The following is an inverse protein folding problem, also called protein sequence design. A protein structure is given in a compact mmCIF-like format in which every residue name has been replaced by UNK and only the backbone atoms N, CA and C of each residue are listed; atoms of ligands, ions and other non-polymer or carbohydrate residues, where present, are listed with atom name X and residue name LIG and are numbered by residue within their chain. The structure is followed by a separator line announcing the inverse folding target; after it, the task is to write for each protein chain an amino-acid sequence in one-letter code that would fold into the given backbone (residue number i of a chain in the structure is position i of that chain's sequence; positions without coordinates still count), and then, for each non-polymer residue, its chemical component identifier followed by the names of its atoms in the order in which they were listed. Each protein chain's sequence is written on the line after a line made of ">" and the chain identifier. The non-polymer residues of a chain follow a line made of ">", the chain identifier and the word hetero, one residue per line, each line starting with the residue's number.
data_IF_111096083319
#
_entry.id   IF_111096083319
#
_cell.length_a   1.000
_cell.length_b   1.000
_cell.length_c   1.000
_cell.angle_alpha   90.00
_cell.angle_beta   90.00
_cell.angle_gamma   90.00
#
_symmetry.space_group_name_H-M   'P 1'
#
loop_
_entity.id
_entity.type
_entity.pdbx_description
1 polymer ?
#
# COMPACT_ATOMS: atom_id res chain seq x y z
N UNK A 1 -20.69 14.96 -8.32
CA UNK A 1 -21.43 13.19 -8.17
C UNK A 1 -20.45 12.80 -7.17
N UNK A 2 -21.81 12.21 -5.83
CA UNK A 2 -21.41 11.93 -4.95
C UNK A 2 -21.33 10.55 -4.38
N UNK A 3 -19.91 10.24 -3.99
CA UNK A 3 -18.96 8.86 -3.76
C UNK A 3 -18.84 8.86 -2.40
N UNK A 4 -19.42 7.48 -1.81
CA UNK A 4 -18.58 7.08 -0.70
C UNK A 4 -18.22 5.69 -0.65
N UNK A 5 -16.87 6.50 0.20
CA UNK A 5 -15.41 5.64 0.12
C UNK A 5 -15.69 5.07 1.55
N UNK A 6 -15.45 3.26 1.55
CA UNK A 6 -15.41 2.46 2.69
C UNK A 6 -13.99 2.03 2.82
N UNK A 7 -13.34 2.95 4.33
CA UNK A 7 -11.52 2.61 4.42
C UNK A 7 -11.92 1.81 5.59
N UNK A 8 -10.84 1.76 5.97
CA UNK A 8 -10.23 1.38 7.40
C UNK A 8 -9.58 2.52 7.91
N UNK A 9 -10.18 3.07 9.31
CA UNK A 9 -9.39 3.71 10.07
C UNK A 9 -8.49 3.02 10.72
N UNK A 10 -7.10 3.33 10.72
CA UNK A 10 -6.42 2.38 11.23
C UNK A 10 -6.05 3.25 12.56
N UNK A 11 -6.47 4.44 13.27
CA UNK A 11 -6.80 4.22 14.71
C UNK A 11 -7.53 3.40 15.33
N UNK A 12 -8.40 2.40 14.93
CA UNK A 12 -8.85 1.92 14.92
C UNK A 12 -8.10 -0.08 15.48
N UNK A 13 -7.01 0.33 14.46
CA UNK A 13 -6.18 -0.93 14.01
C UNK A 13 -5.55 -1.09 15.40
N UNK A 14 -4.68 -0.06 15.22
CA UNK A 14 -3.58 0.63 16.00
C UNK A 14 -3.87 0.85 17.50
N UNK A 15 -5.11 0.80 18.21
CA UNK A 15 -5.85 1.50 19.06
C UNK A 15 -5.15 2.68 19.42
N UNK A 16 -5.37 3.79 18.50
CA UNK A 16 -5.39 4.84 19.08
C UNK A 16 -6.19 5.77 19.13
N UNK A 17 -6.88 5.52 19.99
CA UNK A 17 -8.21 6.50 20.08
C UNK A 17 -8.23 7.82 20.57
N UNK A 18 -7.10 8.01 20.93
CA UNK A 18 -6.88 9.68 21.89
C UNK A 18 -6.31 10.80 19.93
N UNK A 19 -6.05 9.57 19.24
CA UNK A 19 -6.02 10.59 18.15
C UNK A 19 -6.73 11.08 17.31
N UNK A 20 -6.96 12.68 17.23
CA UNK A 20 -8.59 13.02 16.45
C UNK A 20 -8.12 12.97 15.03
N UNK A 21 -7.25 12.90 14.40
CA UNK A 21 -6.97 13.03 12.82
C UNK A 21 -7.18 11.79 12.50
N UNK A 22 -7.94 11.31 11.79
CA UNK A 22 -8.25 9.64 11.22
C UNK A 22 -6.72 9.57 10.15
N UNK A 23 -6.81 8.12 10.24
CA UNK A 23 -5.57 7.99 9.69
C UNK A 23 -6.11 6.46 8.55
N UNK A 24 -5.78 6.75 7.27
CA UNK A 24 -6.17 5.65 6.47
C UNK A 24 -4.84 4.89 5.90
N UNK A 25 -3.86 5.10 6.20
CA UNK A 25 -2.53 4.16 5.45
C UNK A 25 -2.33 5.31 4.12
N UNK A 26 -0.98 4.61 3.23
CA UNK A 26 -0.63 5.61 2.35
C UNK A 26 -1.19 5.41 1.17
N UNK A 27 -2.20 4.68 0.81
CA UNK A 27 -2.75 4.48 -0.77
C UNK A 27 -3.63 5.17 -0.64
N UNK A 28 -4.49 4.80 -0.04
CA UNK A 28 -5.94 5.88 0.65
C UNK A 28 -6.19 7.17 0.83
N UNK A 29 -5.08 7.67 1.98
CA UNK A 29 -4.44 9.01 1.64
C UNK A 29 -4.03 9.59 0.62
N UNK A 30 -3.41 9.12 -0.36
CA UNK A 30 -2.91 9.68 -1.26
C UNK A 30 -4.04 9.71 -2.37
N UNK A 31 -5.05 8.74 -2.41
CA UNK A 31 -6.27 8.93 -3.17
C UNK A 31 -6.81 10.67 -2.85
N UNK A 32 -7.85 10.43 -1.75
CA UNK A 32 -7.99 11.39 -1.07
C UNK A 32 -7.44 12.47 -1.59
N UNK A 33 -6.62 12.99 -1.09
CA UNK A 33 -5.60 14.31 -1.46
C UNK A 33 -5.86 14.75 -3.19
N UNK A 34 -5.79 13.40 -4.04
CA UNK A 34 -6.28 13.96 -5.63
C UNK A 34 -7.58 13.96 -5.41
N UNK A 35 -8.77 13.42 -4.70
CA UNK A 35 -10.24 13.77 -4.95
C UNK A 35 -10.33 15.15 -4.76
N UNK A 36 -9.53 15.58 -3.40
CA UNK A 36 -9.85 17.19 -2.49
C UNK A 36 -9.10 18.32 -3.44
N UNK A 37 -8.90 17.62 -4.86
CA UNK A 37 -8.37 18.94 -5.64
C UNK A 37 -9.85 18.83 -6.75
N UNK A 38 -11.25 18.24 -6.71
CA UNK A 38 -12.08 17.41 -7.76
C UNK A 38 -13.30 18.74 -6.79
N UNK A 39 -13.37 19.95 -7.49
CA UNK A 39 -14.53 20.60 -6.90
C UNK A 39 -15.87 19.61 -7.19
N UNK A 40 -15.86 19.31 -8.47
CA UNK A 40 -17.18 18.68 -9.26
C UNK A 40 -17.86 17.28 -8.37
N UNK A 41 -17.06 16.82 -7.09
CA UNK A 41 -17.26 15.30 -6.69
C UNK A 41 -16.97 16.16 -5.26
N UNK A 42 -18.41 15.24 -4.18
CA UNK A 42 -18.49 15.10 -2.96
C UNK A 42 -18.18 13.57 -2.43
N UNK A 43 -16.96 13.69 -1.55
CA UNK A 43 -16.63 12.59 -1.43
C UNK A 43 -16.91 12.38 0.49
N UNK A 44 -17.70 10.88 0.78
CA UNK A 44 -18.08 10.25 1.85
C UNK A 44 -16.84 9.60 2.53
N UNK A 45 -16.26 9.43 3.55
CA UNK A 45 -15.50 8.47 3.92
C UNK A 45 -16.06 7.79 5.21
N UNK A 46 -16.68 6.81 5.36
CA UNK A 46 -17.13 6.35 6.03
C UNK A 46 -16.40 5.02 6.91
N UNK A 47 -15.95 4.87 8.33
CA UNK A 47 -15.00 3.85 8.74
C UNK A 47 -15.86 3.51 10.11
N UNK A 48 -16.27 2.09 10.50
CA UNK A 48 -16.67 1.55 10.83
C UNK A 48 -15.68 1.37 12.26
N UNK A 49 -15.63 1.56 13.64
CA UNK A 49 -14.87 1.75 14.57
C UNK A 49 -15.23 0.94 16.05
N UNK A 50 -14.85 0.59 16.89
CA UNK A 50 -15.27 -0.27 18.52
C UNK A 50 -15.77 0.65 19.05
N UNK A 51 -15.34 2.04 19.41
CA UNK A 51 -15.60 3.36 20.01
C UNK A 51 -15.71 4.25 19.45
N UNK A 52 -16.46 5.08 19.93
CA UNK A 52 -16.27 6.59 19.58
C UNK A 52 -15.43 7.43 19.37
N UNK A 53 -14.76 7.83 18.61
CA UNK A 53 -13.54 8.61 18.43
C UNK A 53 -13.86 9.94 18.09
N UNK A 54 -13.57 11.09 18.48
CA UNK A 54 -13.26 12.38 17.92
C UNK A 54 -12.32 12.85 16.77
N UNK A 55 -13.33 12.89 15.89
CA UNK A 55 -12.87 13.39 14.37
C UNK A 55 -13.67 14.55 13.91
N UNK A 56 -12.48 15.03 12.90
CA UNK A 56 -13.15 16.01 12.13
C UNK A 56 -14.43 15.82 11.35
N UNK A 57 -14.97 16.55 11.34
CA UNK A 57 -16.76 16.29 9.78
C UNK A 57 -15.64 16.52 8.55
N UNK A 58 -15.04 17.59 8.15
CA UNK A 58 -14.62 16.98 7.02
C UNK A 58 -12.74 17.06 6.94
N UNK A 59 -12.36 16.55 5.94
CA UNK A 59 -10.72 16.30 5.54
C UNK A 59 -10.44 17.02 4.65
N UNK A 60 -11.35 17.63 3.68
CA UNK A 60 -10.81 18.71 2.73
C UNK A 60 -12.42 19.46 2.67
N UNK A 61 -12.49 20.16 1.76
CA UNK A 61 -13.66 20.76 1.42
C UNK A 61 -14.82 20.46 0.75
N UNK A 62 -14.55 19.28 -0.28
CA UNK A 62 -15.69 18.35 -1.04
C UNK A 62 -15.29 16.66 0.21
N UNK A 63 -14.49 16.64 1.24
CA UNK A 63 -14.72 15.66 1.57
C UNK A 63 -15.27 15.13 3.23
N UNK A 64 -16.40 14.74 3.33
CA UNK A 64 -16.62 14.23 4.67
C UNK A 64 -16.03 13.35 5.13
N UNK A 65 -16.02 12.53 6.56
CA UNK A 65 -15.89 12.09 7.55
C UNK A 65 -16.76 11.16 8.45
N UNK A 66 -16.98 10.35 8.19
CA UNK A 66 -18.18 9.78 9.07
C UNK A 66 -17.41 8.12 9.68
N UNK A 67 -17.08 8.58 11.75
CA UNK A 67 -16.77 7.63 12.59
C UNK A 67 -18.00 6.74 12.64
N UNK A 68 -17.76 5.76 12.38
CA UNK A 68 -19.42 5.06 12.40
C UNK A 68 -19.19 3.68 13.84
N UNK A 69 -19.66 3.73 15.03
CA UNK A 69 -19.94 3.19 15.91
C UNK A 69 -20.18 1.81 16.00
N UNK A 70 -19.54 0.71 15.83
CA UNK A 70 -19.80 -0.92 15.85
C UNK A 70 -19.84 -1.65 16.92
N UNK A 71 -20.64 -2.06 17.67
CA UNK A 71 -20.44 -3.20 19.17
C UNK A 71 -19.28 -4.42 18.48
N UNK A 72 -18.48 -4.80 19.13
CA UNK A 72 -17.16 -5.42 19.23
C UNK A 72 -18.10 -6.91 18.62
N UNK A 73 -19.34 -7.51 19.07
CA UNK A 73 -20.15 -8.19 18.73
C UNK A 73 -20.23 -8.56 17.07
N UNK A 74 -20.28 -7.15 16.61
CA UNK A 74 -20.73 -6.92 14.95
C UNK A 74 -19.80 -6.89 14.10
N UNK A 75 -18.38 -7.57 14.39
CA UNK A 75 -17.47 -7.54 13.38
C UNK A 75 -17.28 -9.00 12.77
N UNK A 76 -15.70 -9.52 12.99
CA UNK A 76 -15.41 -10.64 12.21
C UNK A 76 -15.80 -11.78 12.64
N UNK A 77 -16.67 -12.23 14.02
CA UNK A 77 -17.23 -13.52 14.36
C UNK A 77 -18.20 -13.35 13.83
N UNK A 78 -19.09 -12.04 13.51
CA UNK A 78 -20.84 -12.59 12.68
C UNK A 78 -20.58 -12.49 11.41
N UNK A 79 -19.18 -12.82 10.48
CA UNK A 79 -18.74 -12.25 9.28
C UNK A 79 -20.08 -10.37 9.60
N UNK A 80 -19.06 -9.40 10.12
CA UNK A 80 -19.41 -8.08 9.97
C UNK A 80 -20.52 -7.37 9.94
N UNK A 81 -21.69 -8.29 10.37
CA UNK A 81 -23.05 -8.09 10.16
C UNK A 81 -23.41 -6.29 11.12
N UNK A 82 -22.83 -6.17 11.85
CA UNK A 82 -23.05 -5.00 12.68
C UNK A 82 -22.36 -3.85 11.61
N UNK A 83 -21.24 -4.22 10.95
CA UNK A 83 -20.14 -3.20 10.40
C UNK A 83 -21.23 -2.78 9.09
N UNK A 84 -21.67 -3.89 8.85
CA UNK A 84 -22.85 -3.65 7.36
C UNK A 84 -24.19 -2.82 7.50
N UNK A 85 -25.12 -3.38 8.50
CA UNK A 85 -25.60 -2.17 9.26
C UNK A 85 -25.75 -1.37 9.50
N UNK A 86 -24.24 -0.93 9.70
CA UNK A 86 -24.20 0.55 10.01
C UNK A 86 -23.73 1.25 9.35
N UNK A 87 -22.88 0.66 8.10
CA UNK A 87 -22.40 1.36 7.13
C UNK A 87 -23.57 1.59 6.16
N UNK A 88 -24.95 0.63 6.00
CA UNK A 88 -26.10 0.65 5.27
C UNK A 88 -26.53 1.28 5.55
N UNK A 89 -26.96 1.91 7.36
CA UNK A 89 -27.46 3.22 7.72
C UNK A 89 -27.08 4.64 7.54
N UNK A 90 -25.87 4.87 7.58
CA UNK A 90 -24.86 5.68 7.02
C UNK A 90 -25.06 6.03 5.49
N UNK A 91 -24.97 4.98 5.00
CA UNK A 91 -25.36 5.00 3.45
C UNK A 91 -26.79 5.57 2.90
N UNK A 92 -27.76 5.26 3.54
CA UNK A 92 -28.99 5.98 3.35
C UNK A 92 -29.20 7.26 3.77
N UNK A 93 -28.00 8.11 4.65
CA UNK A 93 -28.54 9.09 5.10
C UNK A 93 -27.69 9.55 4.27
N UNK A 94 -26.44 9.55 3.48
CA UNK A 94 -25.94 10.17 2.52
C UNK A 94 -26.27 10.09 1.10
N UNK A 95 -26.78 9.11 0.91
CA UNK A 95 -27.53 8.95 -0.51
C UNK A 95 -26.54 9.19 -1.85
N UNK A 96 -25.06 7.57 -1.44
CA UNK A 96 -24.37 8.26 -2.88
C UNK A 96 -24.58 7.82 -4.10
N UNK A 97 -24.32 8.23 -5.10
CA UNK A 97 -24.37 7.74 -6.28
C UNK A 97 -23.41 6.34 -6.26
N UNK A 98 -22.36 6.16 -5.89
CA UNK A 98 -21.57 5.27 -5.75
C UNK A 98 -21.00 4.82 -4.66
N UNK A 99 -20.64 3.43 -4.33
CA UNK A 99 -20.07 3.12 -3.23
C UNK A 99 -19.08 2.47 -3.49
N UNK A 100 -17.68 2.98 -2.67
CA UNK A 100 -16.44 2.01 -3.15
C UNK A 100 -15.70 1.31 -1.84
N UNK A 101 -15.75 0.18 -1.94
CA UNK A 101 -15.03 -0.22 -0.79
C UNK A 101 -13.05 -0.38 -0.71
N UNK A 102 -12.80 0.01 0.10
CA UNK A 102 -11.00 0.19 0.04
C UNK A 102 -10.55 -1.10 0.93
N UNK A 103 -10.08 -1.91 0.04
CA UNK A 103 -9.50 -3.50 0.99
C UNK A 103 -10.40 -4.47 1.08
N UNK A 104 -9.52 -5.80 0.81
CA UNK A 104 -10.56 -7.19 0.49
C UNK A 104 -10.60 -8.01 2.08
N UNK A 105 -10.04 -7.61 3.06
CA UNK A 105 -9.46 -8.04 4.27
C UNK A 105 -10.65 -8.11 5.53
N UNK A 106 -11.66 -6.95 5.58
CA UNK A 106 -11.79 -6.62 6.71
C UNK A 106 -13.97 -6.20 5.84
N UNK A 107 -14.10 -5.31 7.35
CA UNK A 107 -15.71 -4.75 6.29
C UNK A 107 -15.77 -4.33 4.81
N UNK A 108 -14.80 -3.86 4.46
CA UNK A 108 -15.04 -2.70 3.96
C UNK A 108 -15.59 -2.90 2.46
N UNK A 109 -15.04 -4.41 2.34
CA UNK A 109 -16.13 -5.06 0.88
C UNK A 109 -17.02 -5.39 0.46
N UNK A 110 -17.43 -6.27 1.97
CA UNK A 110 -18.67 -6.49 2.19
C UNK A 110 -19.62 -5.76 2.50
N UNK A 111 -19.41 -4.61 3.13
CA UNK A 111 -20.38 -3.68 3.45
C UNK A 111 -20.84 -2.73 1.97
N UNK A 112 -19.78 -2.39 1.37
CA UNK A 112 -20.28 -2.07 0.25
C UNK A 112 -20.91 -2.94 -0.73
N UNK A 113 -20.90 -4.29 -1.21
CA UNK A 113 -21.69 -5.19 -1.64
C UNK A 113 -23.33 -5.31 -0.89
N UNK A 114 -23.04 -4.76 0.28
CA UNK A 114 -24.51 -5.09 0.71
C UNK A 114 -24.96 -3.50 0.88
N UNK A 115 -24.97 -2.83 0.26
CA UNK A 115 -24.81 -1.34 0.33
C UNK A 115 -26.37 -0.82 -0.06
N UNK A 116 -27.10 -1.31 -1.04
CA UNK A 116 -27.95 -1.56 -1.94
C UNK A 116 -27.54 -0.28 -2.81
N UNK A 117 -26.27 0.16 -3.68
CA UNK A 117 -26.02 1.16 -4.06
C UNK A 117 -24.69 0.43 -4.89
N UNK A 118 -24.91 0.77 -6.78
CA UNK A 118 -24.00 1.02 -7.27
C UNK A 118 -22.78 0.64 -6.58
N UNK A 119 -21.78 -0.33 -6.89
CA UNK A 119 -20.25 -0.47 -5.60
C UNK A 119 -19.53 -0.69 -6.67
N UNK A 120 -17.90 -0.59 -6.41
CA UNK A 120 -17.29 -1.08 -7.02
C UNK A 120 -15.79 -1.51 -5.38
N UNK A 121 -15.28 -2.22 -5.84
CA UNK A 121 -14.40 -2.97 -5.07
C UNK A 121 -12.60 -2.57 -5.16
N UNK A 122 -11.80 -2.32 -3.99
CA UNK A 122 -10.46 -2.23 -4.43
C UNK A 122 -9.47 -3.42 -3.84
N UNK A 123 -9.23 -4.21 -4.04
CA UNK A 123 -8.22 -5.57 -4.25
C UNK A 123 -6.66 -4.88 -3.73
N UNK A 124 -6.06 -4.40 -2.57
CA UNK A 124 -4.91 -4.12 -2.71
C UNK A 124 -4.12 -5.49 -2.17
N UNK A 125 -4.33 -6.20 -1.77
CA UNK A 125 -3.57 -8.18 -1.77
C UNK A 125 -4.75 -8.40 -2.22
N UNK A 126 -4.15 -10.01 -3.00
CA UNK A 126 -4.69 -10.97 -3.00
C UNK A 126 -4.49 -12.38 -1.32
N UNK A 127 -5.96 -12.47 -0.57
CA UNK A 127 -5.96 -12.61 0.02
C UNK A 127 -5.76 -13.99 0.56
N UNK A 128 -6.44 -14.55 -1.06
CA UNK A 128 -5.95 -15.92 -1.32
C UNK A 128 -5.13 -16.68 -1.42
N UNK A 129 -3.57 -15.89 -1.92
CA UNK A 129 -2.44 -16.13 -2.08
C UNK A 129 -1.75 -15.97 -0.40
N UNK A 130 -2.04 -14.52 0.11
CA UNK A 130 -1.87 -14.56 1.56
C UNK A 130 -1.86 -15.81 2.32
N UNK A 131 -2.70 -16.05 2.41
CA UNK A 131 -3.45 -17.18 3.19
C UNK A 131 -2.61 -18.16 2.56
N UNK A 132 -2.49 -18.52 1.35
CA UNK A 132 -1.67 -19.80 1.12
C UNK A 132 -0.55 -20.02 1.59
N UNK A 133 0.27 -18.73 1.44
CA UNK A 133 1.49 -18.33 1.63
C UNK A 133 2.07 -18.55 3.51
N UNK A 134 1.18 -17.78 3.98
CA UNK A 134 1.55 -18.31 5.29
C UNK A 134 0.67 -19.54 6.37
N UNK A 135 0.32 -20.57 5.15
CA UNK A 135 0.09 -22.29 5.90
C UNK A 135 -1.45 -21.21 7.13
N UNK A 136 -2.61 -20.61 6.41
CA UNK A 136 -3.73 -20.03 7.11
C UNK A 136 -4.08 -20.89 7.72
N UNK A 137 -4.45 -21.68 8.79
CA UNK A 137 -5.24 -22.18 9.47
C UNK A 137 -6.79 -22.32 9.21
N UNK A 138 -7.97 -23.30 9.28
CA UNK A 138 -8.83 -22.66 9.10
C UNK A 138 -9.47 -21.85 10.13
N UNK A 139 -10.27 -20.95 10.22
CA UNK A 139 -11.31 -20.20 10.98
C UNK A 139 -10.01 -18.61 11.39
N UNK A 140 -8.66 -18.94 10.97
CA UNK A 140 -7.64 -17.63 11.04
C UNK A 140 -8.10 -16.67 10.76
N UNK A 141 -7.83 -15.32 10.75
CA UNK A 141 -8.25 -14.24 10.84
C UNK A 141 -7.59 -14.40 8.83
N UNK A 142 -6.40 -14.66 8.44
CA UNK A 142 -6.40 -14.56 7.34
C UNK A 142 -7.27 -15.73 5.91
N UNK A 143 -7.54 -16.87 6.81
CA UNK A 143 -8.49 -17.94 5.99
C UNK A 143 -9.87 -17.57 5.83
N UNK A 144 -10.17 -16.70 6.97
CA UNK A 144 -11.68 -16.02 7.04
C UNK A 144 -11.81 -14.88 5.49
N UNK A 145 -10.55 -13.96 5.63
CA UNK A 145 -10.31 -13.01 5.10
C UNK A 145 -10.51 -13.74 3.72
N UNK A 146 -9.78 -14.52 3.34
CA UNK A 146 -9.48 -14.74 1.77
C UNK A 146 -11.05 -15.53 1.30
N UNK A 147 -11.92 -16.20 2.50
CA UNK A 147 -13.25 -16.47 1.86
C UNK A 147 -14.33 -15.70 1.71
N UNK A 148 -14.22 -14.29 2.68
CA UNK A 148 -14.47 -12.93 2.54
C UNK A 148 -14.64 -12.41 1.49
N UNK A 149 -13.15 -12.23 0.35
CA UNK A 149 -12.68 -11.83 -0.80
C UNK A 149 -12.97 -13.01 -1.92
N UNK A 150 -13.37 -13.80 -2.01
CA UNK A 150 -13.88 -14.88 -2.56
C UNK A 150 -15.67 -14.80 -2.80
N UNK A 151 -16.14 -13.92 -1.58
CA UNK A 151 -17.53 -14.20 -1.58
C UNK A 151 -18.09 -12.63 -1.92
N UNK A 152 -17.12 -11.65 -1.86
CA UNK A 152 -17.54 -10.06 -1.97
C UNK A 152 -17.29 -9.87 -3.76
N UNK A 153 -16.19 -10.59 -3.81
CA UNK A 153 -15.79 -9.71 -6.01
C UNK A 153 -16.75 -10.70 -6.42
N UNK A 154 -17.49 -11.62 -7.08
CA UNK A 154 -18.54 -11.82 -7.71
C UNK A 154 -19.38 -11.27 -8.01
N UNK A 155 -20.12 -10.40 -6.43
CA UNK A 155 -20.97 -10.13 -6.39
C UNK A 155 -21.45 -8.27 -6.27
N UNK A 156 -19.97 -7.58 -6.59
CA UNK A 156 -19.45 -6.29 -7.13
C UNK A 156 -20.27 -6.07 -8.21
N UNK A 157 -20.21 -4.77 -8.94
CA UNK A 157 -20.06 -4.31 -10.15
C UNK A 157 -18.85 -4.90 -11.19
N UNK A 158 -17.49 -4.53 -10.48
CA UNK A 158 -16.34 -4.83 -10.40
C UNK A 158 -15.42 -4.85 -9.50
N UNK A 159 -14.00 -4.77 -10.16
CA UNK A 159 -12.75 -4.73 -8.94
C UNK A 159 -11.50 -3.57 -9.62
N UNK A 160 -11.42 -3.17 -9.14
CA UNK A 160 -9.98 -2.23 -9.10
C UNK A 160 -9.31 -3.21 -8.47
N UNK A 161 -8.27 -3.62 -9.07
CA UNK A 161 -7.14 -4.16 -9.34
C UNK A 161 -5.91 -3.09 -9.15
N UNK A 162 -4.73 -2.88 -8.45
CA UNK A 162 -3.72 -2.25 -8.30
C UNK A 162 -2.47 -2.85 -9.01
N UNK A 163 -2.52 -3.55 -9.67
CA UNK A 163 -1.51 -4.21 -10.23
C UNK A 163 -2.13 -5.70 -11.95
N UNK A 164 -1.45 -5.68 -12.98
CA UNK A 164 -2.32 -7.00 -13.67
C UNK A 164 -2.00 -8.25 -13.15
N UNK A 165 -1.00 -8.41 -12.19
CA UNK A 165 -0.65 -9.89 -11.19
C UNK A 165 -2.42 -9.65 -10.55
N UNK A 166 -2.29 -8.59 -9.67
CA UNK A 166 -3.64 -9.07 -9.06
C UNK A 166 -5.43 -9.07 -10.04
N UNK A 167 -4.80 -8.33 -11.34
CA UNK A 167 -5.78 -8.68 -11.87
C UNK A 167 -6.50 -10.01 -12.68
N UNK A 168 -5.05 -10.54 -12.75
CA UNK A 168 -4.97 -12.38 -13.48
C UNK A 168 -5.62 -13.03 -11.98
N UNK A 169 -5.56 -12.70 -10.93
CA UNK A 169 -5.61 -13.34 -9.79
C UNK A 169 -6.85 -14.01 -9.39
N UNK A 170 -7.80 -12.19 -9.72
CA UNK A 170 -9.20 -12.41 -9.56
C UNK A 170 -10.29 -11.92 -10.41
N UNK A 171 -9.47 -12.11 -12.00
CA UNK A 171 -10.18 -12.63 -13.37
C UNK A 171 -11.34 -13.20 -13.64
N UNK A 172 -11.29 -14.54 -12.78
CA UNK A 172 -12.11 -15.28 -12.84
C UNK A 172 -13.44 -15.40 -11.94
N UNK A 173 -13.53 -14.11 -11.08
CA UNK A 173 -14.17 -14.41 -9.76
C UNK A 173 -15.00 -12.53 -10.40
N UNK A 174 -14.72 -11.81 -10.63
CA UNK A 174 -14.91 -10.61 -11.06
C UNK A 174 -15.64 -10.60 -11.46
N UNK A 175 -16.93 -9.90 -12.16
CA UNK A 175 -17.95 -9.52 -13.21
C UNK A 175 -17.03 -8.44 -14.38
N UNK A 176 -16.07 -7.53 -14.13
CA UNK A 176 -15.30 -6.46 -14.53
C UNK A 176 -14.00 -6.27 -13.77
N UNK A 177 -12.96 -5.79 -14.44
CA UNK A 177 -11.61 -5.86 -13.99
C UNK A 177 -11.12 -4.03 -14.34
N UNK A 178 -10.51 -3.40 -13.91
CA UNK A 178 -9.61 -2.55 -14.05
C UNK A 178 -8.46 -2.41 -13.49
N UNK A 179 -7.76 -1.97 -14.01
CA UNK A 179 -5.72 -1.76 -13.57
C UNK A 179 -5.69 -0.49 -13.28
N UNK A 180 -6.04 0.14 -11.99
CA UNK A 180 -5.66 1.14 -11.61
C UNK A 180 -4.44 1.10 -10.36
N UNK A 181 -3.28 1.40 -10.49
CA UNK A 181 -1.93 1.53 -9.49
C UNK A 181 -2.32 1.99 -7.76
N UNK A 182 -1.76 2.31 -7.03
CA UNK A 182 -2.15 2.95 -6.03
C UNK A 182 -1.62 4.26 -6.16
N UNK A 183 -2.03 5.42 -5.30
CA UNK A 183 -1.63 7.26 -5.70
C UNK A 183 -0.18 6.86 -4.52
N UNK A 184 0.72 8.02 -5.33
CA UNK A 184 1.30 8.22 -4.25
C UNK A 184 1.49 9.51 -3.89
N UNK A 185 1.94 9.99 -2.38
CA UNK A 185 0.95 11.04 -1.77
C UNK A 185 2.22 12.56 -2.55
N UNK A 186 1.68 13.50 -2.55
CA UNK A 186 1.89 14.38 -4.04
C UNK A 186 3.47 14.97 -3.44
N UNK A 187 3.55 14.87 -1.77
CA UNK A 187 4.86 15.20 -1.34
C UNK A 187 6.23 14.83 -1.80
N UNK A 188 5.89 13.81 -2.02
CA UNK A 188 7.19 12.95 -2.51
C UNK A 188 7.49 13.18 -3.93
N UNK A 189 6.95 13.74 -4.75
CA UNK A 189 7.59 14.23 -5.90
C UNK A 189 7.69 16.07 -5.57
N UNK A 190 7.82 16.16 -4.76
CA UNK A 190 8.28 17.77 -4.50
C UNK A 190 9.74 17.27 -3.50
N UNK A 191 10.43 16.30 -3.25
CA UNK A 191 11.47 15.92 -2.93
C UNK A 191 12.72 16.56 -3.27
N UNK A 192 13.11 17.47 -2.40
CA UNK A 192 14.70 17.95 -3.09
C UNK A 192 15.62 17.63 -2.44
N UNK A 193 16.49 16.61 -3.70
CA UNK A 193 17.50 15.77 -3.80
C UNK A 193 18.99 16.79 -2.34
N UNK A 194 19.20 16.36 -1.68
CA UNK A 194 20.12 16.88 -0.52
C UNK A 194 21.88 16.04 -0.74
N UNK A 195 22.56 16.71 -0.55
CA UNK A 195 23.86 16.39 -0.75
C UNK A 195 24.05 15.58 0.73
N UNK A 196 24.73 14.27 0.39
CA UNK A 196 24.88 13.07 1.45
C UNK A 196 26.53 12.97 1.88
N UNK A 197 26.93 12.94 3.06
CA UNK A 197 28.44 12.76 3.29
C UNK A 197 28.58 11.32 3.18
N UNK A 198 27.95 10.52 3.27
CA UNK A 198 27.52 8.63 2.55
C UNK A 198 27.09 8.40 1.99
N UNK A 199 27.52 7.26 1.64
CA UNK A 199 26.38 6.34 0.69
C UNK A 199 25.24 5.64 1.54
N UNK A 200 23.89 6.52 1.31
CA UNK A 200 23.56 5.70 2.27
C UNK A 200 21.98 4.46 1.25
N UNK A 201 21.86 3.25 1.64
CA UNK A 201 20.89 2.76 0.44
C UNK A 201 19.84 2.30 1.60
N UNK A 202 18.63 2.64 1.69
CA UNK A 202 17.65 2.44 2.73
C UNK A 202 16.61 0.78 1.75
N UNK A 203 16.61 0.06 3.01
CA UNK A 203 15.83 -0.89 2.80
C UNK A 203 14.26 -0.84 3.85
N UNK A 204 13.29 -0.06 3.33
CA UNK A 204 11.86 -0.22 3.84
C UNK A 204 10.91 -0.93 3.84
N UNK A 205 10.95 -2.09 5.26
CA UNK A 205 9.49 -3.14 4.48
C UNK A 205 9.74 -3.09 6.35
N UNK A 206 8.72 -3.98 7.04
CA UNK A 206 8.36 -4.55 8.19
C UNK A 206 9.23 -5.42 8.11
N UNK A 207 10.08 -6.16 9.41
CA UNK A 207 11.00 -7.13 9.80
C UNK A 207 10.32 -8.61 9.33
N UNK A 208 10.12 -9.33 8.30
CA UNK A 208 9.73 -10.57 8.03
C UNK A 208 10.34 -11.12 7.16
N UNK A 209 9.78 -12.72 6.93
CA UNK A 209 10.43 -13.83 5.68
C UNK A 209 9.96 -13.58 4.51
N UNK A 210 9.04 -12.56 4.31
CA UNK A 210 8.21 -12.54 3.24
C UNK A 210 9.61 -11.15 2.42
N UNK A 211 9.83 -10.48 3.55
CA UNK A 211 10.49 -9.21 3.07
C UNK A 211 12.37 -9.55 2.40
N UNK A 212 12.69 -10.78 3.04
CA UNK A 212 14.02 -11.25 2.68
C UNK A 212 15.07 -10.38 3.09
N UNK A 213 15.18 -9.54 3.94
CA UNK A 213 16.32 -8.49 4.73
C UNK A 213 17.47 -9.34 5.11
N UNK A 214 17.28 -10.57 5.41
CA UNK A 214 18.67 -11.53 6.27
C UNK A 214 19.35 -12.00 5.02
N UNK A 215 18.46 -12.54 3.85
CA UNK A 215 19.42 -12.85 2.82
C UNK A 215 19.86 -11.42 1.36
N UNK A 216 19.75 -10.62 1.79
CA UNK A 216 20.34 -8.91 1.53
C UNK A 216 21.67 -8.70 2.13
N UNK A 217 21.24 -9.07 3.75
CA UNK A 217 22.45 -8.89 4.31
C UNK A 217 23.40 -9.84 4.01
N UNK A 218 23.64 -10.86 3.83
CA UNK A 218 24.14 -11.63 3.27
C UNK A 218 24.63 -11.84 1.78
N UNK A 219 23.49 -11.77 0.80
CA UNK A 219 24.30 -11.07 -0.51
C UNK A 219 25.41 -10.03 -0.71
N UNK A 220 25.24 -9.12 0.46
CA UNK A 220 26.04 -7.73 0.72
C UNK A 220 27.47 -8.07 1.41
N UNK A 221 27.86 -9.35 2.21
CA UNK A 221 28.76 -9.22 2.98
C UNK A 221 29.94 -10.43 2.00
N UNK A 222 29.74 -10.50 0.48
CA UNK A 222 30.33 -10.77 -0.67
C UNK A 222 31.05 -9.63 -1.04
N UNK A 223 30.31 -8.15 -1.27
CA UNK A 223 30.80 -7.21 -1.83
C UNK A 223 31.92 -6.03 -0.80
N UNK A 224 32.43 -6.90 0.45
CA UNK A 224 33.31 -5.81 1.25
C UNK A 224 33.38 -4.72 1.82
N UNK A 225 31.95 -4.25 2.30
CA UNK A 225 31.71 -2.89 1.95
C UNK A 225 31.79 -1.91 2.98
N UNK A 226 32.83 -2.57 3.62
CA UNK A 226 33.23 -1.68 4.60
C UNK A 226 34.26 -0.23 4.01
N UNK A 227 33.06 1.03 4.54
CA UNK A 227 33.51 2.82 4.37
C UNK A 227 32.80 3.02 2.34
N UNK A 228 32.41 2.30 2.00
CA UNK A 228 31.97 2.39 0.87
C UNK A 228 30.08 2.81 0.83
N UNK A 229 29.31 2.46 1.99
CA UNK A 229 28.17 2.19 1.96
C UNK A 229 27.80 2.03 3.40
N UNK A 230 26.74 2.78 3.50
CA UNK A 230 25.62 1.88 4.78
C UNK A 230 24.41 1.48 4.38
N UNK A 231 24.09 0.52 4.65
CA UNK A 231 22.28 -0.09 4.29
C UNK A 231 21.94 0.00 5.55
N UNK A 232 20.80 0.83 5.51
CA UNK A 232 19.46 1.37 6.13
C UNK A 232 18.56 0.78 6.30
N UNK A 233 17.77 -0.42 7.26
CA UNK A 233 16.68 -1.19 7.77
C UNK A 233 15.95 0.15 8.47
N UNK A 234 14.49 0.21 7.59
CA UNK A 234 13.37 1.00 8.36
C UNK A 234 12.29 0.10 8.39
N UNK A 235 11.48 0.11 9.47
CA UNK A 235 10.05 -0.15 9.71
C UNK A 235 9.97 -1.29 10.75
N UNK A 236 8.96 -1.71 11.35
CA UNK A 236 8.29 -2.57 12.05
C UNK A 236 8.71 -3.63 12.26
N UNK A 237 9.24 -4.04 13.63
CA UNK A 237 9.47 -5.59 13.99
C UNK A 237 8.64 -6.33 14.91
N UNK A 238 7.85 -6.95 14.31
CA UNK A 238 6.63 -7.50 15.43
C UNK A 238 6.54 -8.52 15.99
N UNK A 239 7.46 -8.26 16.57
CA UNK A 239 7.77 -9.24 17.72
C UNK A 239 9.11 -10.39 17.88
N UNK A 240 9.51 -11.23 18.48
CA UNK A 240 10.74 -11.95 18.98
C UNK A 240 10.59 -13.29 17.93
N UNK A 241 10.20 -13.12 16.39
CA UNK A 241 10.12 -13.87 15.49
C UNK A 241 11.69 -14.67 15.47
N UNK A 242 11.90 -15.94 14.88
CA UNK A 242 13.42 -16.35 14.38
C UNK A 242 13.82 -15.75 13.48
N UNK A 243 13.04 -15.44 12.64
CA UNK A 243 13.46 -14.25 11.46
C UNK A 243 13.93 -12.85 11.79
N UNK A 244 13.20 -12.55 13.05
CA UNK A 244 13.65 -11.01 13.51
C UNK A 244 15.20 -11.52 14.44
N UNK A 245 15.16 -11.90 14.94
CA UNK A 245 15.99 -12.46 16.24
C UNK A 245 17.43 -12.32 15.15
N UNK A 246 17.20 -13.47 14.38
CA UNK A 246 18.19 -13.64 13.31
C UNK A 246 18.84 -12.22 12.57
N UNK A 247 17.22 -11.79 12.28
CA UNK A 247 18.07 -9.85 11.57
C UNK A 247 18.83 -9.19 12.26
N UNK A 248 18.34 -9.65 14.11
CA UNK A 248 19.53 -8.06 14.55
C UNK A 248 20.39 -8.72 15.09
N UNK A 249 20.74 -10.12 14.99
CA UNK A 249 22.05 -10.21 15.06
C UNK A 249 23.19 -10.21 13.57
N UNK A 250 22.60 -10.33 12.77
CA UNK A 250 23.05 -9.94 11.77
C UNK A 250 23.56 -8.57 11.13
N UNK A 251 22.44 -7.90 11.75
CA UNK A 251 22.78 -6.26 11.54
C UNK A 251 24.07 -6.01 12.94
N UNK A 252 23.50 -6.58 13.82
CA UNK A 252 24.44 -6.29 14.76
C UNK A 252 25.96 -6.58 14.93
N UNK A 253 26.67 -7.52 14.14
CA UNK A 253 27.52 -7.87 13.37
C UNK A 253 28.39 -7.14 12.22
N UNK A 254 27.79 -6.74 11.23
CA UNK A 254 28.06 -5.84 10.79
C UNK A 254 28.25 -3.95 10.64
N UNK A 255 29.23 -3.75 11.00
CA UNK A 255 29.00 -2.05 10.70
C UNK A 255 28.63 -1.17 9.74
N UNK A 256 28.56 -1.46 8.85
CA UNK A 256 27.78 -0.92 7.49
C UNK A 256 26.38 -1.26 7.62
N UNK A 257 25.85 -1.68 8.54
CA UNK A 257 24.24 -2.29 8.34
C UNK A 257 23.82 -1.53 9.20
N UNK A 258 23.06 -0.80 9.09
CA UNK A 258 22.04 -0.13 10.19
C UNK A 258 20.45 -0.46 10.36
N UNK A 259 19.85 -0.71 11.77
CA UNK A 259 18.18 -0.90 11.69
C UNK A 259 18.20 0.52 12.60
N UNK A 260 17.56 1.29 11.62
CA UNK A 260 16.31 2.71 11.99
C UNK A 260 15.54 2.64 12.58
N UNK A 261 14.54 1.92 12.90
CA UNK A 261 13.56 1.71 13.81
C UNK A 261 12.68 1.85 12.93
N UNK A 262 11.07 2.16 13.12
CA UNK A 262 9.74 2.71 12.45
C UNK A 262 10.15 4.02 12.15
N UNK A 263 10.09 4.82 10.73
CA UNK A 263 9.79 6.07 10.66
C UNK A 263 8.09 6.20 10.35
N UNK A 264 8.15 7.63 10.99
CA UNK A 264 6.94 7.98 9.74
C UNK A 264 6.91 9.11 8.61
N UNK A 265 5.96 9.15 8.05
CA UNK A 265 6.02 9.88 6.51
C UNK A 265 7.55 10.96 6.56
N UNK A 266 6.93 11.58 7.43
CA UNK A 266 8.04 12.72 7.23
C UNK A 266 9.54 13.09 7.85
N UNK A 267 9.66 11.56 8.36
CA UNK A 267 11.53 11.30 8.59
C UNK A 267 11.66 10.16 7.32
N UNK A 268 10.82 9.75 6.77
CA UNK A 268 10.92 8.76 5.72
C UNK A 268 11.51 9.91 4.83
N UNK A 269 10.85 11.00 4.38
CA UNK A 269 11.03 12.05 3.85
C UNK A 269 12.68 12.62 3.57
N UNK A 270 12.66 12.83 4.97
CA UNK A 270 13.92 13.07 5.17
C UNK A 270 15.11 12.24 4.69
N UNK A 271 15.07 10.74 5.05
CA UNK A 271 15.51 9.85 4.82
C UNK A 271 15.69 10.02 3.29
N UNK A 272 14.69 9.80 2.54
CA UNK A 272 14.84 9.49 1.45
C UNK A 272 15.30 10.86 0.53
N UNK A 273 15.45 12.34 0.71
CA UNK A 273 16.15 13.26 0.22
C UNK A 273 17.39 13.25 0.21
N UNK A 274 17.92 12.18 0.96
CA UNK A 274 19.78 12.04 0.92
C UNK A 274 20.11 10.79 1.05
N UNK A 275 19.01 9.89 -0.04
CA UNK A 275 19.47 8.64 0.05
C UNK A 275 20.32 8.55 -1.49
N UNK A 276 21.05 7.51 -1.47
CA UNK A 276 21.89 7.00 -2.49
C UNK A 276 21.10 5.94 -3.68
N UNK A 277 19.94 5.27 -2.74
CA UNK A 277 19.15 4.29 -3.67
C UNK A 277 18.36 3.59 -2.63
N UNK A 278 16.83 3.32 -2.93
CA UNK A 278 16.72 1.89 -2.25
C UNK A 278 16.70 0.81 -2.98
N UNK A 279 16.52 -0.39 -1.44
CA UNK A 279 16.61 -1.67 -2.13
C UNK A 279 15.71 -2.19 -1.66
N UNK A 280 14.65 -3.15 -2.22
CA UNK A 280 13.67 -4.09 -1.91
C UNK A 280 13.78 -5.56 -2.21
N UNK A 281 13.80 -6.52 -1.56
CA UNK A 281 14.35 -8.05 -1.77
C UNK A 281 13.21 -8.92 -1.43
N UNK A 282 12.01 -8.40 -1.41
CA UNK A 282 10.54 -9.19 -0.79
C UNK A 282 10.47 -10.66 -2.12
N UNK A 283 10.30 -11.62 -1.14
CA UNK A 283 9.61 -12.54 -1.86
C UNK A 283 8.76 -12.80 -2.95
N UNK A 284 7.65 -11.76 -2.53
CA UNK A 284 6.43 -11.66 -2.70
C UNK A 284 6.16 -10.46 -2.11
N UNK A 285 5.46 -9.31 -3.82
CA UNK A 285 4.84 -7.86 -3.75
C UNK A 285 3.79 -7.51 -4.39
N UNK A 286 2.80 -7.06 -3.70
CA UNK A 286 2.09 -6.52 -5.28
C UNK A 286 2.43 -5.08 -5.77
N UNK A 287 2.09 -4.28 -5.09
CA UNK A 287 2.10 -2.39 -5.44
C UNK A 287 2.73 -1.98 -4.08
N UNK A 288 4.35 -2.41 -4.07
CA UNK A 288 5.49 -1.85 -2.78
C UNK A 288 5.14 -0.08 -2.75
N UNK A 289 4.67 0.80 -2.08
CA UNK A 289 4.49 1.77 -1.64
C UNK A 289 5.44 2.63 -1.55
N UNK A 290 6.43 1.67 -0.97
CA UNK A 290 7.63 2.51 -0.99
C UNK A 290 8.74 2.59 -2.08
N UNK A 291 8.62 1.78 -3.07
CA UNK A 291 9.31 1.75 -4.55
C UNK A 291 8.73 3.02 -5.50
N UNK A 292 7.42 2.79 -5.04
CA UNK A 292 6.86 4.42 -6.05
C UNK A 292 6.80 5.31 -5.54
N UNK A 293 7.05 5.59 -4.01
CA UNK A 293 7.50 6.43 -3.19
C UNK A 293 8.89 6.78 -3.24
N UNK A 294 9.98 6.54 -3.58
CA UNK A 294 11.56 6.46 -3.72
C UNK A 294 11.30 6.62 -5.47
N UNK A 295 10.56 6.04 -6.64
CA UNK A 295 10.58 6.45 -8.20
C UNK A 295 10.07 8.11 -8.01
N UNK A 296 8.95 8.72 -7.52
CA UNK A 296 8.12 10.08 -7.25
C UNK A 296 9.43 10.76 -6.97
N UNK A 297 10.02 10.60 -5.70
CA UNK A 297 11.18 11.56 -4.88
C UNK A 297 12.27 11.58 -6.03
N UNK A 298 11.95 10.77 -7.36
CA UNK A 298 13.60 10.68 -7.98
C UNK A 298 15.24 10.01 -7.14
N UNK A 299 14.71 8.80 -6.63
CA UNK A 299 15.28 7.62 -5.92
C UNK A 299 15.84 6.65 -6.76
N UNK A 300 17.01 6.06 -7.07
CA UNK A 300 17.63 5.22 -7.81
C UNK A 300 16.84 3.94 -6.63
N UNK A 301 16.51 2.56 -7.69
CA UNK A 301 15.11 1.90 -6.89
C UNK A 301 16.16 0.31 -7.39
N UNK A 302 16.57 -0.42 -6.64
CA UNK A 302 16.32 -1.80 -7.16
C UNK A 302 15.60 -2.67 -6.29
N UNK A 303 14.69 -3.54 -6.62
CA UNK A 303 13.43 -4.33 -6.40
C UNK A 303 13.60 -5.99 -7.03
N UNK A 304 13.48 -6.67 -6.25
CA UNK A 304 13.05 -8.38 -6.52
C UNK A 304 11.70 -8.21 -7.58
N UNK A 305 12.59 -8.98 -8.55
CA UNK A 305 11.22 -9.26 -9.86
C UNK A 305 10.23 -10.58 -9.57
N UNK A 306 9.21 -9.89 -8.48
CA UNK A 306 7.95 -10.66 -7.80
C UNK A 306 6.65 -10.00 -7.64
N UNK A 307 5.66 -11.02 -8.26
CA UNK A 307 4.45 -10.17 -8.04
C UNK A 307 4.29 -9.26 -9.49
N UNK A 308 3.73 -8.26 -8.43
CA UNK A 308 3.31 -7.27 -9.57
C UNK A 308 4.67 -5.85 -9.80
N UNK A 309 5.76 -6.10 -8.75
CA UNK A 309 6.91 -5.21 -9.20
C UNK A 309 7.61 -5.11 -10.69
N UNK A 310 7.59 -5.80 -11.38
CA UNK A 310 7.60 -5.82 -13.34
C UNK A 310 6.55 -5.04 -13.40
N UNK A 311 5.99 -4.75 -13.10
CA UNK A 311 4.73 -3.63 -13.60
C UNK A 311 4.70 -2.29 -13.36
N UNK A 312 5.65 -1.91 -11.90
CA UNK A 312 5.92 -0.23 -11.63
C UNK A 312 7.24 0.02 -11.97
N UNK A 313 8.31 -0.98 -12.17
CA UNK A 313 9.85 -0.54 -12.35
C UNK A 313 10.03 -1.58 -13.65
N UNK A 314 10.68 -0.76 -14.73
CA UNK A 314 10.97 -1.30 -15.83
C UNK A 314 12.94 -1.66 -15.93
N UNK A 315 13.45 -2.72 -15.69
CA UNK A 315 14.51 -3.06 -15.54
C UNK A 315 15.73 -2.04 -16.31
N UNK A 316 16.67 -1.62 -16.00
CA UNK A 316 17.56 -0.68 -16.65
C UNK A 316 17.07 0.36 -17.54
N UNK A 317 15.61 1.21 -17.14
CA UNK A 317 15.51 2.10 -17.70
C UNK A 317 14.86 2.96 -16.68
N UNK A 318 14.07 2.28 -15.32
CA UNK A 318 13.63 3.38 -14.40
C UNK A 318 13.80 2.72 -13.15
N UNK A 319 14.63 2.00 -13.14
CA UNK A 319 15.57 1.10 -11.85
C UNK A 319 15.87 -0.87 -12.23
N UNK A 320 16.47 -0.78 -11.39
CA UNK A 320 16.67 -2.59 -11.64
C UNK A 320 15.78 -3.81 -10.72
N UNK A 321 15.69 -4.29 -11.60
CA UNK A 321 15.25 -5.25 -11.27
C UNK A 321 16.00 -6.97 -10.63
N UNK A 322 15.78 -7.77 -10.18
CA UNK A 322 17.02 -9.03 -9.51
C UNK A 322 15.95 -10.15 -9.02
N UNK A 323 16.56 -11.40 -9.04
CA UNK A 323 15.64 -12.44 -8.65
C UNK A 323 16.01 -12.51 -7.44
N UNK A 324 15.09 -12.38 -6.54
CA UNK A 324 15.24 -12.69 -4.47
C UNK A 324 16.09 -13.88 -3.59
N UNK A 325 15.70 -14.79 -4.51
CA UNK A 325 16.68 -15.95 -4.61
C UNK A 325 18.61 -16.34 -4.83
N UNK A 326 18.65 -14.69 -5.78
CA UNK A 326 20.35 -14.85 -5.90
C UNK A 326 20.47 -14.13 -5.18
N UNK A 327 21.40 -14.29 -4.83
CA UNK A 327 22.48 -13.42 -3.82
C UNK A 327 23.42 -12.87 -4.59
N UNK A 328 24.24 -13.32 -5.96
CA UNK A 328 24.77 -12.39 -6.70
C UNK A 328 23.80 -11.03 -7.44
N UNK A 329 22.71 -11.68 -7.31
CA UNK A 329 22.11 -10.38 -8.43
C UNK A 329 21.53 -9.43 -7.33
N UNK A 330 21.42 -9.83 -6.12
CA UNK A 330 20.79 -8.74 -4.98
C UNK A 330 22.48 -8.31 -4.97
N UNK A 331 24.11 -8.63 -4.64
CA UNK A 331 24.79 -8.21 -4.43
C UNK A 331 25.21 -6.85 -5.80
N UNK A 332 25.29 -7.32 -6.97
CA UNK A 332 25.25 -6.51 -8.14
C UNK A 332 24.48 -5.44 -8.00
N UNK A 333 22.81 -5.65 -8.26
CA UNK A 333 22.16 -4.87 -8.02
C UNK A 333 22.30 -3.67 -6.35
N UNK A 334 22.69 -4.04 -5.44
CA UNK A 334 23.43 -3.03 -4.54
C UNK A 334 24.67 -2.37 -4.82
N UNK A 335 25.69 -2.54 -5.60
CA UNK A 335 26.58 -1.93 -6.29
C UNK A 335 26.55 -1.27 -7.44
N UNK A 336 25.67 -1.60 -8.03
CA UNK A 336 25.15 -0.51 -8.54
C UNK A 336 24.37 0.35 -8.52
N UNK A 337 23.75 0.35 -7.52
CA UNK A 337 22.45 1.57 -6.66
C UNK A 337 24.29 2.37 -6.23
N UNK A 338 25.19 1.81 -5.42
CA UNK A 338 26.16 2.29 -4.73
C UNK A 338 27.48 3.66 -5.24
N UNK A 339 26.77 3.19 -6.58
CA UNK A 339 28.28 3.50 -7.93
C UNK A 339 27.61 4.93 -8.36
N UNK A 340 26.79 5.66 -8.07
CA UNK A 340 26.02 6.70 -8.62
C UNK A 340 25.48 6.40 -9.93
N UNK A 341 25.59 5.49 -10.58
CA UNK A 341 25.19 5.03 -12.23
C UNK A 341 23.75 4.76 -11.85
N UNK A 342 23.04 4.99 -11.46
CA UNK A 342 21.53 5.05 -11.50
C UNK A 342 20.47 6.74 -11.62
N UNK A 343 21.77 7.38 -11.81
CA UNK A 343 20.71 8.75 -11.72
C UNK A 343 19.43 8.84 -13.00
N UNK A 344 20.50 8.49 -14.36
CA UNK A 344 19.59 9.02 -15.77
C UNK A 344 18.11 7.74 -15.29
N UNK A 345 18.28 6.80 -14.57
CA UNK A 345 17.03 5.60 -14.34
C UNK A 345 16.13 6.76 -13.42
N UNK A 346 16.70 6.90 -12.40
CA UNK A 346 16.14 7.67 -10.98
C UNK A 346 15.36 8.63 -12.26
N UNK A 347 16.03 9.69 -12.39
CA UNK A 347 15.27 11.03 -13.25
C UNK A 347 13.86 10.59 -14.20
N UNK A 348 14.19 9.51 -14.87
CA UNK A 348 13.45 8.65 -16.12
C UNK A 348 12.25 8.22 -14.95
N UNK A 349 12.30 7.21 -13.83
CA UNK A 349 11.39 7.09 -12.86
C UNK A 349 10.27 8.02 -12.48
N UNK A 350 11.15 9.20 -11.96
CA UNK A 350 10.54 10.06 -11.19
C UNK A 350 9.15 10.90 -12.24
N UNK A 351 9.91 11.42 -13.71
CA UNK A 351 8.57 11.52 -14.80
C UNK A 351 7.72 10.47 -14.80
N UNK A 352 8.11 9.18 -14.77
CA UNK A 352 7.21 8.10 -14.85
C UNK A 352 5.99 8.17 -13.87
N UNK A 353 6.72 7.93 -12.79
CA UNK A 353 5.63 8.62 -11.34
C UNK A 353 5.28 9.30 -11.71
N UNK A 354 5.35 10.27 -11.75
CA UNK A 354 4.25 11.55 -12.04
C UNK A 354 3.53 11.43 -13.03
N UNK A 355 3.31 10.53 -13.88
CA UNK A 355 2.60 10.39 -15.17
C UNK A 355 1.56 9.04 -14.93
N UNK A 356 2.33 7.93 -13.65
CA UNK A 356 1.28 6.77 -13.55
C UNK A 356 0.74 6.74 -12.46
N UNK A 357 1.39 7.83 -11.15
CA UNK A 357 1.09 7.75 -9.65
C UNK A 357 0.89 8.73 -9.06
N UNK A 358 0.42 9.94 -9.77
CA UNK A 358 0.59 11.25 -9.20
C UNK A 358 -0.86 11.50 -9.10
N UNK A 359 -1.59 11.79 -7.15
CA UNK A 359 -2.76 11.48 -7.25
C UNK A 359 -3.98 12.32 -7.92
N UNK A 360 -3.41 13.02 -8.61
CA UNK A 360 -5.30 13.28 -9.71
C UNK A 360 -4.82 12.53 -10.73
N UNK A 361 -3.73 12.06 -11.23
CA UNK A 361 -4.08 10.71 -12.41
C UNK A 361 -4.87 9.59 -11.78
N UNK A 362 -4.33 8.97 -10.18
CA UNK A 362 -5.10 8.02 -10.11
C UNK A 362 -7.02 8.67 -9.47
N UNK A 363 -7.07 9.53 -9.46
CA UNK A 363 -8.21 10.27 -8.86
C UNK A 363 -9.44 10.09 -9.98
N UNK A 364 -8.67 10.76 -11.11
CA UNK A 364 -9.02 10.80 -12.62
C UNK A 364 -9.68 9.24 -13.56
N UNK A 365 -8.68 8.01 -13.32
CA UNK A 365 -8.84 7.00 -13.28
C UNK A 365 -9.89 6.47 -12.33
N UNK A 366 -10.06 6.52 -10.97
CA UNK A 366 -10.89 5.88 -10.69
C UNK A 366 -12.44 6.67 -11.08
N UNK A 367 -12.51 8.22 -11.34
CA UNK A 367 -14.00 8.96 -11.53
C UNK A 367 -14.25 8.66 -13.05
N UNK A 368 -13.30 7.70 -14.03
CA UNK A 368 -13.39 6.90 -15.18
C UNK A 368 -14.41 6.12 -14.96
N UNK A 369 -14.03 5.22 -14.34
CA UNK A 369 -14.46 3.97 -13.61
C UNK A 369 -15.73 3.83 -12.84
N UNK A 370 -16.32 5.27 -12.28
CA UNK A 370 -17.61 5.64 -11.72
C UNK A 370 -18.54 5.64 -12.64
N UNK A 371 -18.18 6.97 -13.29
CA UNK A 371 -18.82 7.18 -14.92
C UNK A 371 -19.11 5.86 -15.34
N UNK A 372 -18.36 5.01 -15.64
CA UNK A 372 -18.87 4.00 -16.34
C UNK A 372 -19.71 2.88 -15.96
N UNK A 373 -19.15 2.74 -14.29
CA UNK A 373 -20.40 1.79 -13.45
C UNK A 373 -21.70 2.25 -13.53
N UNK A 374 -21.79 3.26 -13.23
CA UNK A 374 -23.23 4.44 -12.97
C UNK A 374 -24.06 4.28 -14.72
N UNK A 375 -22.99 4.50 -15.49
CA UNK A 375 -23.88 4.69 -17.05
C UNK A 375 -24.37 3.08 -17.44
N UNK A 376 -23.65 2.02 -16.71
CA UNK A 376 -24.51 0.98 -17.09
C UNK A 376 -25.46 0.53 -16.02
N UNK A 377 -26.04 0.97 -14.93
CA UNK A 377 -26.68 1.03 -13.86
C UNK A 377 -28.02 1.55 -14.41
N UNK A 378 -27.71 2.59 -15.53
CA UNK A 378 -29.09 3.12 -15.66
C UNK A 378 -29.99 2.52 -16.99
N UNK A 379 -29.11 1.64 -17.43
CA UNK A 379 -29.69 1.21 -18.74
C UNK A 379 -30.33 -0.46 -18.01
#
# INVERSE_FOLDING_TARGET
>A
MKIALLITDNREHYRKYERETPWFGTAPEALLQGFAKRPDIEVHVVSCTKRAMKSPAKLAENIFFHSVEVPTVGWLRTGYQGCIRAARRKLREIMPDIVHGQGSERDQNISAVFSSFPNVLTVHGNMRLVARLNGAAPFSFLWLAARLEQFTIPRSEGVVCITDYTRKAVASLARKTWVVPNAVDSSFFEIKRLPSPSVQIFCVATVDARKNQNALIRAIDALDPQGKFELVFLGASEGPTPYALEFFELVKARPWCRYAGVADRETLKQHLASAAGLILPSLEDNCPMVVLEAMAAGIPVAAARVGGVPELVRHGETGLLFDPLNLEAMADAMKQLSEKSGSSMAAQAQVEAKQRFHPDIIAGRHLEIYREVLSSHRR
#
